data_IF_697089379513
#
_entry.id   IF_697089379513
#
_cell.length_a   1.000
_cell.length_b   1.000
_cell.length_c   1.000
_cell.angle_alpha   90.00
_cell.angle_beta   90.00
_cell.angle_gamma   90.00
#
_symmetry.space_group_name_H-M   'P 1'
#
loop_
_entity.id
_entity.type
_entity.pdbx_description
1 polymer ?
#
# COMPACT_ATOMS: atom_id res chain seq x y z
N UNK A 1 -8.50 9.01 19.50
CA UNK A 1 -9.85 7.71 19.32
C UNK A 1 -8.96 6.61 19.78
N UNK A 2 -8.80 5.76 20.92
CA UNK A 2 -8.23 4.71 21.23
C UNK A 2 -8.92 3.28 20.34
N UNK A 3 -7.52 2.68 19.54
CA UNK A 3 -8.40 1.41 18.39
C UNK A 3 -7.84 0.40 19.38
N UNK A 4 -8.65 -0.33 20.14
CA UNK A 4 -8.41 -1.60 20.67
C UNK A 4 -7.54 -2.29 19.62
N UNK A 5 -6.53 -2.81 19.77
CA UNK A 5 -5.26 -3.57 19.18
C UNK A 5 -6.12 -5.11 18.84
N UNK A 6 -6.26 -5.71 17.61
CA UNK A 6 -7.03 -7.24 17.44
C UNK A 6 -5.75 -8.38 17.76
N UNK A 7 -4.88 -8.04 18.38
CA UNK A 7 -4.19 -8.87 18.33
C UNK A 7 -3.91 -10.10 19.18
N UNK A 8 -4.01 -11.37 18.83
CA UNK A 8 -4.01 -12.18 19.59
C UNK A 8 -2.26 -13.25 19.89
N UNK A 9 -1.90 -13.21 20.76
CA UNK A 9 -0.95 -13.83 21.15
C UNK A 9 -0.56 -15.40 21.33
N UNK A 10 -0.27 -16.10 20.14
CA UNK A 10 -0.67 -17.65 20.30
C UNK A 10 1.21 -18.28 19.75
N UNK A 11 1.26 -19.63 20.57
CA UNK A 11 2.34 -20.41 20.28
C UNK A 11 2.11 -20.89 19.24
N UNK A 12 3.23 -21.66 18.26
CA UNK A 12 3.15 -22.07 16.42
C UNK A 12 4.18 -22.88 17.00
N UNK A 13 4.10 -24.08 16.77
CA UNK A 13 5.60 -25.32 16.65
C UNK A 13 6.01 -25.38 15.46
N UNK A 14 7.09 -25.21 15.59
CA UNK A 14 7.87 -24.44 14.12
C UNK A 14 8.35 -26.18 13.86
N UNK A 15 9.34 -25.98 12.49
CA UNK A 15 9.21 -27.36 11.68
C UNK A 15 10.53 -28.33 11.98
N UNK A 16 11.05 -27.89 13.41
CA UNK A 16 12.64 -28.49 14.42
C UNK A 16 11.81 -28.19 15.84
N UNK A 17 10.21 -28.60 16.05
CA UNK A 17 10.18 -28.81 17.31
C UNK A 17 9.74 -27.92 18.29
N UNK A 18 10.63 -26.71 17.74
CA UNK A 18 10.57 -25.13 18.98
C UNK A 18 9.50 -24.24 18.78
N UNK A 19 8.88 -23.82 20.15
CA UNK A 19 8.16 -23.46 19.85
C UNK A 19 7.67 -21.74 19.79
N UNK A 20 7.49 -21.28 18.66
CA UNK A 20 7.34 -19.81 18.33
C UNK A 20 6.30 -19.13 18.71
N UNK A 21 6.60 -18.11 19.62
CA UNK A 21 5.86 -17.28 19.82
C UNK A 21 4.91 -15.80 18.81
N UNK A 22 3.96 -16.66 18.53
CA UNK A 22 3.27 -15.41 17.32
C UNK A 22 2.39 -14.45 17.96
N UNK A 23 2.12 -13.38 17.07
CA UNK A 23 1.32 -12.47 17.23
C UNK A 23 0.59 -12.60 15.99
N UNK A 24 -0.92 -12.39 16.28
CA UNK A 24 -1.57 -12.51 14.91
C UNK A 24 -2.44 -11.26 15.11
N UNK A 25 -2.47 -10.38 13.87
CA UNK A 25 -3.51 -8.93 13.87
C UNK A 25 -3.45 -8.74 12.40
N UNK A 26 -4.41 -7.93 12.22
CA UNK A 26 -5.04 -7.44 11.04
C UNK A 26 -3.99 -7.10 9.82
N UNK A 27 -2.70 -7.17 10.13
CA UNK A 27 -1.67 -6.68 9.18
C UNK A 27 -1.01 -8.41 8.72
N UNK A 28 -1.31 -9.80 9.51
CA UNK A 28 -0.83 -10.53 9.47
C UNK A 28 -0.16 -11.19 10.80
N UNK A 29 0.39 -12.55 10.41
CA UNK A 29 1.31 -13.35 11.52
C UNK A 29 3.08 -12.55 11.83
N UNK A 30 3.29 -12.23 13.12
CA UNK A 30 4.70 -11.73 13.46
C UNK A 30 5.11 -13.00 14.44
N UNK A 31 6.51 -13.39 14.07
CA UNK A 31 7.17 -14.14 14.82
C UNK A 31 7.49 -12.65 16.18
N UNK A 32 7.28 -12.88 16.99
CA UNK A 32 8.03 -12.08 18.40
C UNK A 32 9.03 -12.22 18.35
N UNK A 33 9.65 -13.48 18.26
CA UNK A 33 11.49 -14.02 18.82
C UNK A 33 11.69 -13.19 18.04
N UNK A 34 11.92 -13.56 16.25
CA UNK A 34 12.64 -13.19 15.67
C UNK A 34 12.38 -11.47 15.11
N UNK A 35 10.97 -10.87 15.77
CA UNK A 35 10.66 -10.01 15.28
C UNK A 35 10.05 -9.75 13.40
N UNK A 36 10.20 -10.67 13.04
CA UNK A 36 9.89 -11.12 11.27
C UNK A 36 8.25 -10.88 11.68
N UNK A 37 7.67 -10.74 10.18
CA UNK A 37 6.71 -11.01 9.90
C UNK A 37 6.43 -12.21 8.71
N UNK A 38 5.83 -13.08 9.23
CA UNK A 38 5.93 -14.38 8.78
C UNK A 38 4.70 -14.80 7.74
N UNK A 39 3.38 -14.11 7.39
CA UNK A 39 2.96 -13.68 6.93
C UNK A 39 1.94 -12.67 6.72
N UNK A 40 2.00 -11.69 5.43
CA UNK A 40 1.31 -10.46 5.36
C UNK A 40 -0.28 -10.72 4.68
N UNK A 41 -1.22 -9.99 5.07
CA UNK A 41 -2.87 -9.97 5.08
C UNK A 41 -2.77 -9.34 3.47
N UNK A 42 -3.52 -9.55 2.32
CA UNK A 42 -3.68 -8.52 1.33
C UNK A 42 -4.16 -6.96 1.93
N UNK A 43 -4.69 -6.46 3.31
CA UNK A 43 -4.77 -5.34 3.50
C UNK A 43 -3.29 -4.89 3.93
N UNK A 44 -2.51 -6.01 4.47
CA UNK A 44 -0.96 -5.18 4.48
C UNK A 44 -0.43 -4.99 3.25
N UNK A 45 -0.28 -6.06 2.45
CA UNK A 45 0.03 -6.11 1.29
C UNK A 45 -0.36 -4.50 0.61
N UNK A 46 -1.37 -4.20 0.59
CA UNK A 46 -2.14 -2.70 -0.32
C UNK A 46 -1.40 -1.97 0.68
N UNK A 47 -1.24 -1.21 1.87
CA UNK A 47 -0.99 -0.51 2.41
C UNK A 47 0.67 -0.62 2.40
N UNK A 48 1.33 -1.25 2.05
CA UNK A 48 2.85 -0.89 1.86
C UNK A 48 2.65 -0.82 0.63
N UNK A 49 2.19 -1.50 -0.32
CA UNK A 49 2.53 -0.79 -1.63
C UNK A 49 1.66 0.94 -1.69
N UNK A 50 0.75 1.01 -1.09
CA UNK A 50 0.18 2.08 -1.47
C UNK A 50 0.99 3.46 -0.70
N UNK A 51 1.64 3.19 0.40
CA UNK A 51 2.78 3.76 1.26
C UNK A 51 4.15 4.16 0.12
N UNK A 52 4.51 2.76 -0.50
CA UNK A 52 5.62 2.59 -1.34
C UNK A 52 5.04 4.19 -2.48
N UNK A 53 3.96 3.32 -3.11
CA UNK A 53 3.60 4.18 -4.34
C UNK A 53 3.20 5.68 -4.20
N UNK A 54 3.15 6.30 -2.96
CA UNK A 54 2.83 7.54 -2.65
C UNK A 54 4.47 8.34 -2.94
N UNK A 55 5.28 7.73 -1.92
CA UNK A 55 6.81 8.33 -2.17
C UNK A 55 7.17 8.07 -3.29
N UNK A 56 7.24 7.19 -4.19
CA UNK A 56 7.82 6.77 -5.84
C UNK A 56 7.30 7.97 -6.52
N UNK A 57 6.07 8.32 -6.45
CA UNK A 57 5.09 9.32 -7.11
C UNK A 57 5.52 10.79 -6.67
N UNK A 58 5.71 10.92 -5.65
CA UNK A 58 6.41 12.31 -4.91
C UNK A 58 7.76 12.42 -5.77
N UNK A 59 8.56 11.25 -5.45
CA UNK A 59 9.86 11.27 -6.08
C UNK A 59 9.91 12.02 -7.75
N UNK A 60 9.10 10.88 -8.21
CA UNK A 60 8.77 11.22 -9.59
C UNK A 60 8.60 12.46 -10.20
N UNK A 61 7.29 13.23 -9.47
CA UNK A 61 6.99 14.50 -9.84
C UNK A 61 8.39 15.36 -9.34
N UNK A 62 9.09 15.03 -8.20
CA UNK A 62 10.49 15.71 -8.17
C UNK A 62 11.35 16.04 -9.19
N UNK A 63 11.78 15.26 -9.35
CA UNK A 63 12.89 14.64 -10.77
C UNK A 63 12.10 15.43 -12.21
N UNK A 64 11.20 15.11 -12.27
CA UNK A 64 10.09 15.79 -13.64
C UNK A 64 10.35 17.14 -13.32
N UNK A 65 10.08 17.98 -12.24
CA UNK A 65 9.94 19.28 -12.27
C UNK A 65 11.34 19.54 -12.35
N UNK A 66 12.53 18.77 -12.25
CA UNK A 66 14.27 18.65 -12.55
C UNK A 66 14.66 18.75 -13.66
N UNK A 67 13.43 18.33 -14.61
CA UNK A 67 14.15 18.11 -16.26
C UNK A 67 14.42 16.73 -16.74
N UNK A 68 14.29 15.85 -15.80
CA UNK A 68 14.25 14.34 -15.83
C UNK A 68 13.74 13.81 -17.31
N UNK A 69 12.81 14.37 -17.88
CA UNK A 69 12.05 13.74 -18.82
C UNK A 69 12.81 14.06 -19.82
N UNK A 70 13.94 14.98 -19.90
CA UNK A 70 15.37 15.22 -21.10
C UNK A 70 16.45 14.59 -21.15
N UNK A 71 16.29 13.91 -19.49
CA UNK A 71 17.87 12.89 -19.51
C UNK A 71 17.85 11.59 -19.91
N UNK A 72 19.01 11.68 -21.10
CA UNK A 72 19.06 9.86 -21.62
C UNK A 72 18.97 9.06 -20.73
N UNK A 73 19.00 8.78 -19.89
CA UNK A 73 19.32 7.50 -18.98
C UNK A 73 17.53 7.54 -18.50
N UNK A 74 16.93 8.58 -18.26
CA UNK A 74 15.40 8.17 -18.51
C UNK A 74 14.40 8.16 -19.73
N UNK A 75 15.02 8.44 -20.74
CA UNK A 75 14.45 8.29 -22.31
C UNK A 75 14.68 6.79 -22.62
N UNK A 76 16.19 6.35 -22.27
CA UNK A 76 16.04 4.54 -22.25
C UNK A 76 15.32 3.96 -21.36
N UNK A 77 15.61 4.15 -20.44
CA UNK A 77 14.59 3.05 -19.40
C UNK A 77 12.86 3.60 -19.50
N UNK A 78 12.67 4.44 -20.17
CA UNK A 78 11.00 5.14 -19.97
C UNK A 78 9.96 4.14 -19.91
N UNK A 79 10.07 3.66 -20.68
CA UNK A 79 9.38 2.17 -20.73
C UNK A 79 9.46 1.22 -19.76
N UNK A 80 10.37 0.67 -19.25
CA UNK A 80 10.37 0.19 -18.24
C UNK A 80 9.58 0.49 -16.65
N UNK A 81 10.34 2.03 -16.89
CA UNK A 81 9.09 2.38 -15.45
C UNK A 81 7.90 2.88 -15.89
N UNK A 82 7.59 3.28 -17.06
CA UNK A 82 6.01 2.93 -17.32
C UNK A 82 5.39 1.34 -17.03
N UNK A 83 6.61 0.18 -17.31
CA UNK A 83 5.24 -1.64 -17.01
C UNK A 83 5.70 -1.29 -15.47
N UNK A 84 6.67 -0.62 -14.24
CA UNK A 84 6.75 -0.89 -13.25
C UNK A 84 5.59 -0.08 -12.65
N UNK A 85 5.14 0.66 -13.11
CA UNK A 85 4.03 1.66 -12.37
C UNK A 85 2.74 0.74 -12.98
N UNK A 86 2.52 0.58 -13.90
CA UNK A 86 1.88 -0.79 -14.24
C UNK A 86 1.43 -2.01 -13.79
N UNK A 87 2.62 -2.59 -13.17
CA UNK A 87 2.68 -3.29 -11.88
C UNK A 87 2.04 -3.25 -10.90
N UNK A 88 2.55 -2.12 -10.51
CA UNK A 88 2.19 -1.56 -8.83
C UNK A 88 0.75 -1.03 -9.19
N UNK A 89 -0.21 -0.71 -10.18
CA UNK A 89 -1.80 -0.29 -10.03
C UNK A 89 -2.22 -1.81 -10.42
N UNK A 90 -1.81 -2.56 -11.00
CA UNK A 90 -2.37 -4.19 -10.70
C UNK A 90 -2.24 -5.05 -9.83
N UNK A 91 -1.32 -4.93 -8.99
CA UNK A 91 -1.01 -5.19 -7.80
C UNK A 91 -1.95 -4.44 -6.66
N UNK A 92 -2.04 -3.09 -6.40
CA UNK A 92 -2.91 -2.21 -5.99
C UNK A 92 -4.51 -3.27 -6.43
N UNK A 93 -5.07 -2.74 -7.62
CA UNK A 93 -5.98 -3.14 -7.45
C UNK A 93 -6.52 -4.65 -6.86
N UNK A 94 -6.07 -5.24 -7.51
CA UNK A 94 -5.61 -7.44 -7.01
C UNK A 94 -5.97 -7.30 -5.43
N UNK A 95 -5.23 -6.34 -4.39
CA UNK A 95 -5.00 -6.34 -3.10
C UNK A 95 -6.37 -5.96 -2.53
N UNK A 96 -6.80 -4.17 -3.17
CA UNK A 96 -7.91 -3.46 -3.00
C UNK A 96 -8.92 -4.81 -2.89
N UNK A 97 -9.44 -5.35 -4.32
CA UNK A 97 -10.32 -6.14 -4.46
C UNK A 97 -11.08 -6.96 -3.26
N UNK A 98 -9.39 -8.19 -3.42
CA UNK A 98 -9.27 -9.05 -1.91
C UNK A 98 -9.85 -8.48 -0.84
N UNK A 99 -9.32 -7.16 -0.41
CA UNK A 99 -9.69 -6.78 0.94
C UNK A 99 -11.27 -6.39 0.82
N UNK A 100 -11.82 -5.33 -0.20
CA UNK A 100 -13.64 -4.97 -0.17
C UNK A 100 -14.14 -6.49 -0.14
N UNK A 101 -13.69 -7.61 -1.19
CA UNK A 101 -14.69 -9.04 -0.72
C UNK A 101 -14.96 -9.39 0.55
N UNK A 102 -13.44 -9.36 1.17
CA UNK A 102 -13.18 -10.01 2.45
C UNK A 102 -14.26 -8.84 3.53
N UNK A 103 -14.21 -7.55 3.16
CA UNK A 103 -15.40 -6.66 3.69
C UNK A 103 -15.08 -6.17 5.07
N UNK A 104 -13.82 -7.24 6.31
CA UNK A 104 -13.40 -6.90 7.08
C UNK A 104 -12.74 -5.73 7.83
N UNK A 105 -12.09 -4.79 6.75
CA UNK A 105 -11.07 -3.70 7.00
C UNK A 105 -11.27 -2.98 5.33
N UNK A 106 -11.35 -1.41 6.04
CA UNK A 106 -11.49 -0.57 5.34
C UNK A 106 -10.04 0.45 5.07
N UNK A 107 -9.70 1.32 4.32
CA UNK A 107 -8.45 2.17 4.14
C UNK A 107 -9.20 3.47 3.76
N UNK A 108 -8.84 4.33 5.11
CA UNK A 108 -9.42 5.87 4.73
C UNK A 108 -7.98 6.73 4.86
N UNK A 109 -7.57 7.41 3.69
CA UNK A 109 -6.70 8.61 3.48
C UNK A 109 -6.84 9.36 3.98
N UNK A 110 -5.91 9.76 5.24
CA UNK A 110 -6.45 11.09 5.77
C UNK A 110 -5.89 12.14 4.89
N UNK A 111 -6.47 13.54 4.77
CA UNK A 111 -6.79 14.93 3.87
C UNK A 111 -5.76 15.34 3.72
N UNK A 112 -4.79 15.80 4.86
CA UNK A 112 -3.46 16.85 5.12
C UNK A 112 -1.94 15.68 4.82
N UNK A 113 -2.28 14.51 5.51
CA UNK A 113 -1.05 13.75 5.33
C UNK A 113 -0.76 12.54 4.88
N UNK A 114 -0.07 12.45 4.57
CA UNK A 114 0.88 10.82 4.14
C UNK A 114 0.05 9.56 4.97
N UNK A 115 -0.47 9.86 5.79
CA UNK A 115 -1.15 8.34 6.80
C UNK A 115 -2.80 7.95 5.59
N UNK A 116 -2.19 6.67 6.28
CA UNK A 116 -3.66 5.76 5.52
C UNK A 116 -4.21 5.11 7.34
N UNK A 117 -5.35 5.37 7.15
CA UNK A 117 -6.07 4.43 8.86
C UNK A 117 -7.00 3.78 8.28
N UNK A 118 -6.48 2.51 9.22
CA UNK A 118 -7.37 1.17 9.13
C UNK A 118 -8.47 1.32 9.55
N UNK A 119 -9.76 1.08 9.23
CA UNK A 119 -10.76 1.20 9.77
C UNK A 119 -11.52 -0.20 9.90
N UNK A 120 -12.63 -0.55 11.20
CA UNK A 120 -13.30 -1.63 11.06
C UNK A 120 -14.71 -1.47 12.04
N UNK A 121 -15.81 -2.14 11.76
CA UNK A 121 -16.53 -2.32 13.24
C UNK A 121 -15.83 -3.17 14.21
N UNK A 122 -14.95 -4.11 13.86
CA UNK A 122 -14.21 -4.35 15.01
C UNK A 122 -13.36 -4.00 15.91
N UNK A 123 -13.22 -2.66 15.48
CA UNK A 123 -12.64 -1.63 16.47
C UNK A 123 -13.43 -0.57 17.45
N UNK A 124 -14.94 -0.60 16.85
CA UNK A 124 -16.05 0.11 17.59
C UNK A 124 -16.74 -0.18 18.32
N UNK A 125 -16.89 -1.51 17.99
CA UNK A 125 -18.39 -2.57 18.76
C UNK A 125 -17.69 -3.88 19.39
N UNK A 126 -18.31 -4.37 20.19
CA UNK A 126 -18.20 -6.04 20.49
C UNK A 126 -18.33 -7.01 19.20
N UNK A 127 -17.65 -8.09 19.40
CA UNK A 127 -17.31 -8.86 18.01
C UNK A 127 -18.83 -9.26 17.29
N UNK A 128 -19.81 -9.52 18.15
CA UNK A 128 -21.32 -10.32 17.66
C UNK A 128 -21.76 -8.63 16.79
N UNK A 129 -22.07 -7.97 17.51
CA UNK A 129 -22.44 -6.57 16.42
C UNK A 129 -21.26 -6.22 15.43
N UNK A 130 -20.48 -6.08 15.67
CA UNK A 130 -19.18 -5.98 14.39
C UNK A 130 -19.63 -6.65 13.36
N UNK A 131 -19.25 -8.16 13.60
CA UNK A 131 -19.59 -9.29 12.45
C UNK A 131 -21.15 -8.84 12.13
N UNK A 132 -22.01 -8.52 12.62
CA UNK A 132 -23.36 -8.62 11.91
C UNK A 132 -23.22 -7.14 10.66
N UNK A 133 -23.01 -6.25 11.57
CA UNK A 133 -22.87 -5.08 10.47
C UNK A 133 -21.40 -5.28 9.45
N UNK A 134 -20.71 -6.33 9.27
CA UNK A 134 -19.79 -6.07 8.46
C UNK A 134 -20.64 -7.22 7.36
N UNK A 135 -21.50 -8.16 7.66
CA UNK A 135 -22.13 -8.59 7.12
C UNK A 135 -23.40 -7.67 6.25
N UNK A 136 -24.35 -6.66 7.08
CA UNK A 136 -24.82 -5.70 6.39
C UNK A 136 -24.20 -5.14 5.23
N UNK A 137 -22.83 -4.71 5.24
CA UNK A 137 -22.28 -3.87 4.51
C UNK A 137 -22.18 -4.60 3.22
N UNK A 138 -21.48 -5.96 3.32
CA UNK A 138 -21.10 -6.70 2.36
C UNK A 138 -22.44 -7.07 1.33
N UNK A 139 -23.80 -6.88 1.56
CA UNK A 139 -24.94 -7.74 1.13
C UNK A 139 -25.59 -6.11 0.81
N UNK A 140 -25.23 -5.06 1.06
CA UNK A 140 -25.96 -3.37 0.75
C UNK A 140 -24.37 -3.46 -1.03
N UNK A 141 -23.37 -3.53 -0.59
CA UNK A 141 -22.65 -3.89 -1.63
C UNK A 141 -22.86 -4.78 -3.14
N UNK A 142 -23.08 -6.03 -2.70
CA UNK A 142 -23.41 -7.27 -3.59
C UNK A 142 -24.74 -6.50 -4.50
N UNK A 143 -25.86 -5.80 -3.58
CA UNK A 143 -26.88 -5.53 -4.17
C UNK A 143 -26.66 -4.25 -5.03
N UNK A 144 -25.40 -2.85 -4.84
CA UNK A 144 -25.18 -2.24 -5.96
C UNK A 144 -24.38 -2.59 -7.16
N UNK A 145 -23.76 -3.51 -6.55
CA UNK A 145 -23.37 -4.25 -7.73
C UNK A 145 -23.78 -5.21 -8.54
N UNK A 146 -24.58 -5.75 -8.01
CA UNK A 146 -25.60 -6.07 -9.42
C UNK A 146 -26.91 -5.62 -9.63
N UNK A 147 -26.71 -3.94 -9.37
CA UNK A 147 -27.54 -3.11 -9.89
C UNK A 147 -26.77 -2.42 -11.29
N UNK A 148 -25.16 -1.82 -11.00
CA UNK A 148 -24.44 -1.82 -11.86
C UNK A 148 -24.65 -2.71 -12.66
N UNK A 149 -24.27 -3.83 -12.70
CA UNK A 149 -24.26 -4.97 -13.86
C UNK A 149 -25.38 -5.37 -14.93
N UNK A 150 -26.89 -5.14 -14.20
CA UNK A 150 -28.06 -4.72 -14.52
C UNK A 150 -28.02 -3.75 -15.88
N UNK A 151 -27.51 -2.84 -15.41
CA UNK A 151 -27.81 -1.18 -15.91
C UNK A 151 -26.73 -1.13 -17.43
N UNK A 152 -25.86 -2.03 -17.28
CA UNK A 152 -25.11 -2.16 -18.44
C UNK A 152 -23.62 -0.84 -17.56
N UNK A 153 -22.44 -1.29 -18.28
CA UNK A 153 -21.69 -0.66 -17.62
C UNK A 153 -21.32 1.24 -18.13
N UNK A 154 -22.15 2.26 -17.49
CA UNK A 154 -21.54 3.41 -17.75
C UNK A 154 -19.72 3.34 -17.82
N UNK A 155 -19.70 3.53 -18.64
CA UNK A 155 -18.12 3.60 -18.90
C UNK A 155 -17.34 4.13 -18.00
N UNK A 156 -16.49 3.37 -16.90
CA UNK A 156 -15.43 4.04 -16.71
C UNK A 156 -13.83 2.91 -17.30
N UNK A 157 -13.90 2.71 -18.15
CA UNK A 157 -12.44 2.43 -18.89
C UNK A 157 -11.71 3.38 -19.00
N UNK A 158 -11.75 4.68 -18.27
CA UNK A 158 -11.10 6.10 -18.44
C UNK A 158 -9.74 5.68 -17.51
N UNK A 159 -8.14 5.19 -18.31
CA UNK A 159 -7.41 5.70 -18.06
C UNK A 159 -7.04 4.96 -16.69
N UNK A 160 -6.61 4.25 -16.00
CA UNK A 160 -6.09 3.66 -14.68
C UNK A 160 -4.97 4.54 -14.33
N UNK A 161 -4.16 4.59 -15.42
CA UNK A 161 -2.71 6.03 -14.70
C UNK A 161 -3.30 7.18 -14.45
N UNK A 162 -4.48 7.90 -15.18
CA UNK A 162 -4.66 9.55 -15.21
C UNK A 162 -5.41 9.35 -13.33
N UNK A 163 -6.13 8.31 -13.31
CA UNK A 163 -7.17 8.15 -11.96
C UNK A 163 -5.67 7.97 -10.59
N UNK A 164 -4.43 7.21 -11.36
CA UNK A 164 -3.50 6.65 -10.13
C UNK A 164 -2.79 8.55 -9.78
N UNK A 165 -2.44 9.17 -11.23
CA UNK A 165 -2.06 10.62 -10.88
C UNK A 165 -3.20 11.19 -10.15
N UNK A 166 -4.16 11.43 -10.51
CA UNK A 166 -5.30 12.46 -9.94
C UNK A 166 -5.28 12.38 -8.74
N UNK A 167 -5.13 11.03 -7.86
CA UNK A 167 -5.52 10.93 -6.62
C UNK A 167 -3.95 11.13 -5.58
N UNK A 168 -2.65 11.79 -6.71
CA UNK A 168 -1.69 12.36 -5.98
C UNK A 168 -1.36 13.29 -6.06
N UNK A 169 -2.38 14.44 -6.01
CA UNK A 169 -2.29 15.96 -5.98
C UNK A 169 -2.60 15.60 -4.20
N UNK A 170 -1.96 15.72 -3.39
CA UNK A 170 -1.83 16.68 -2.31
C UNK A 170 -0.49 16.34 -1.76
N UNK A 171 0.29 17.99 -1.92
CA UNK A 171 1.56 17.76 -1.43
C UNK A 171 1.85 17.98 0.50
N UNK A 172 2.56 17.28 0.52
CA UNK A 172 3.32 17.93 2.22
C UNK A 172 4.52 17.50 2.45
N UNK A 173 5.72 18.36 2.38
CA UNK A 173 6.76 18.71 2.82
C UNK A 173 8.15 17.41 3.26
N UNK A 174 9.26 16.82 3.03
CA UNK A 174 9.70 16.01 3.63
C UNK A 174 11.36 15.79 2.85
N UNK A 175 11.69 17.41 2.28
CA UNK A 175 12.76 17.63 1.05
C UNK A 175 14.04 17.33 2.23
N UNK A 176 14.79 17.62 3.42
CA UNK A 176 16.02 17.21 3.50
C UNK A 176 16.70 15.99 4.11
N UNK A 177 15.88 15.16 4.26
CA UNK A 177 15.97 13.41 4.52
C UNK A 177 16.09 12.60 3.22
N UNK A 178 15.49 13.48 2.02
CA UNK A 178 16.10 12.99 0.64
C UNK A 178 17.07 13.91 -0.36
N UNK A 179 17.20 14.34 -0.18
CA UNK A 179 18.93 15.01 -0.35
C UNK A 179 20.14 14.66 0.17
N UNK A 180 19.65 14.20 1.25
CA UNK A 180 20.76 13.39 2.16
C UNK A 180 20.99 11.84 1.48
N UNK A 181 20.25 11.41 1.19
CA UNK A 181 20.39 10.11 0.31
C UNK A 181 20.75 10.24 -1.17
N UNK A 182 20.49 11.21 -1.79
CA UNK A 182 20.67 11.47 -3.29
C UNK A 182 22.27 11.83 -3.13
N UNK A 183 22.79 12.81 -2.29
CA UNK A 183 24.29 13.29 -2.01
C UNK A 183 25.39 11.97 -1.76
N UNK A 184 24.75 11.11 -0.88
CA UNK A 184 25.26 9.86 -0.16
C UNK A 184 25.68 8.70 -1.70
N UNK A 185 24.45 8.71 -2.28
CA UNK A 185 24.44 8.35 -3.71
C UNK A 185 25.13 8.34 -4.84
N UNK A 186 25.25 9.74 -5.31
CA UNK A 186 26.29 10.67 -6.29
C UNK A 186 27.86 10.49 -5.24
N UNK A 187 28.17 10.85 -3.91
CA UNK A 187 29.43 10.19 -3.38
C UNK A 187 29.85 8.98 -3.55
N UNK A 188 29.31 7.86 -3.60
CA UNK A 188 29.48 6.43 -3.48
C UNK A 188 29.90 6.35 -5.29
N UNK A 189 29.02 7.35 -6.19
CA UNK A 189 29.59 6.98 -7.47
C UNK A 189 30.57 7.48 -7.80
N UNK A 190 30.68 8.93 -7.44
CA UNK A 190 32.20 9.63 -7.42
C UNK A 190 33.35 9.06 -7.21
N UNK A 191 33.62 7.87 -5.81
CA UNK A 191 33.81 7.58 -5.15
C UNK A 191 34.65 6.14 -6.21
N UNK A 192 33.25 5.50 -7.08
CA UNK A 192 33.56 4.40 -7.38
C UNK A 192 34.38 4.50 -9.00
N UNK A 193 34.01 6.05 -9.66
CA UNK A 193 35.04 6.48 -10.88
C UNK A 193 36.35 6.75 -10.48
N UNK A 194 36.83 7.04 -9.21
CA UNK A 194 38.14 7.62 -8.69
C UNK A 194 38.63 6.42 -8.78
N UNK A 195 38.40 5.30 -8.08
CA UNK A 195 39.42 3.88 -7.52
C UNK A 195 38.62 3.22 -8.80
N UNK A 196 37.95 3.05 -9.34
CA UNK A 196 37.78 1.68 -10.85
C UNK A 196 37.80 2.32 -12.07
N UNK A 197 38.07 3.61 -12.55
CA UNK A 197 38.60 3.90 -13.67
C UNK A 197 39.77 4.20 -14.10
#
# INVERSE_FOLDING_TARGET
MRTNRLGKIQFIVGSRGRLTLCRHDEYGITDLTRRVMIKETYLYRELRLRLAGRKLSAQYLDLKKKGMLRWEAYKEHREDIRKSFGFLGRALARYKDRRTKAGYFYMCKHRKVHKVFIMSPLYTMPRKGAMKKIRQILQKREAYDSIISNNGPLGTHGSNLARCLDLLGSIGRRGLVQLLLIYLFVLILACAIIFYG
#
